data_IF_877075506632
#
_entry.id   IF_877075506632
#
_cell.length_a   1.000
_cell.length_b   1.000
_cell.length_c   1.000
_cell.angle_alpha   90.00
_cell.angle_beta   90.00
_cell.angle_gamma   90.00
#
_symmetry.space_group_name_H-M   'P 1'
#
loop_
_entity.id
_entity.type
_entity.pdbx_description
1 polymer ?
#
# COMPACT_ATOMS: atom_id res chain seq x y z
N UNK A 1 2.96 2.85 16.22
CA UNK A 1 1.94 3.64 15.98
C UNK A 1 2.13 4.65 15.55
N UNK A 2 1.62 5.63 14.49
CA UNK A 2 1.64 6.75 14.34
C UNK A 2 0.67 7.66 14.41
N UNK A 3 1.01 9.20 14.38
CA UNK A 3 -0.69 9.60 14.67
C UNK A 3 -0.44 10.13 12.85
N UNK A 4 -2.03 9.92 12.85
CA UNK A 4 -2.64 10.70 11.21
C UNK A 4 -3.83 11.89 11.57
N UNK A 5 -3.32 12.67 12.09
CA UNK A 5 -4.40 13.94 11.66
C UNK A 5 -5.64 13.60 13.49
N UNK A 6 -5.37 13.10 14.55
CA UNK A 6 -6.27 12.80 15.22
C UNK A 6 -6.34 11.28 15.40
N UNK A 7 -6.17 10.57 14.63
CA UNK A 7 -6.40 9.08 14.35
C UNK A 7 -4.97 8.38 15.15
N UNK A 8 -4.63 7.23 16.03
CA UNK A 8 -3.49 6.70 15.60
C UNK A 8 -3.83 5.68 14.95
N UNK A 9 -2.70 4.97 13.75
CA UNK A 9 -2.51 3.65 13.19
C UNK A 9 -1.44 3.00 13.77
N UNK A 10 -1.38 1.81 13.56
CA UNK A 10 -0.35 0.43 13.68
C UNK A 10 0.15 0.88 12.21
N UNK A 11 1.62 1.16 12.22
CA UNK A 11 2.68 1.22 11.01
C UNK A 11 3.91 0.31 11.61
N UNK A 12 4.69 -0.43 10.34
CA UNK A 12 5.53 -0.93 10.28
C UNK A 12 6.61 0.24 11.25
N UNK A 13 7.85 -0.27 11.68
CA UNK A 13 9.03 0.51 11.93
C UNK A 13 9.97 0.15 10.88
N UNK A 14 10.58 1.62 10.88
CA UNK A 14 11.73 2.04 9.67
C UNK A 14 13.23 1.68 10.35
N UNK A 15 13.49 1.62 9.54
CA UNK A 15 15.40 1.09 9.70
C UNK A 15 16.04 2.77 9.70
N UNK A 16 16.91 2.81 9.95
CA UNK A 16 17.99 3.62 10.35
C UNK A 16 18.13 4.66 8.47
N UNK A 17 18.13 4.02 7.32
CA UNK A 17 17.95 4.97 6.20
C UNK A 17 16.87 4.83 5.73
N UNK A 18 15.36 5.01 6.61
CA UNK A 18 13.94 4.45 6.15
C UNK A 18 13.04 3.60 5.80
N UNK A 19 13.74 2.34 4.92
CA UNK A 19 13.56 1.62 4.41
C UNK A 19 12.84 1.13 5.83
N UNK A 20 11.63 0.50 4.94
CA UNK A 20 10.88 -0.64 6.03
C UNK A 20 11.59 -1.46 6.60
N UNK A 21 11.08 -2.13 7.80
CA UNK A 21 11.91 -3.00 8.47
C UNK A 21 11.73 -4.33 8.32
N UNK A 22 10.49 -4.47 7.06
CA UNK A 22 10.80 -6.08 6.23
C UNK A 22 11.74 -6.28 4.76
N UNK A 23 12.72 -5.10 4.88
CA UNK A 23 13.18 -4.74 3.09
C UNK A 23 14.68 -4.88 3.51
N UNK A 24 14.97 -6.68 2.91
CA UNK A 24 16.58 -6.43 3.24
C UNK A 24 16.96 -6.78 1.11
N UNK A 25 18.38 -6.69 1.17
CA UNK A 25 18.88 -7.30 0.18
C UNK A 25 17.97 -6.78 -1.08
N UNK A 26 17.53 -5.60 -1.03
CA UNK A 26 16.68 -5.45 -2.64
C UNK A 26 15.37 -6.10 -2.21
N UNK A 27 14.55 -6.65 -1.15
CA UNK A 27 13.48 -7.23 -1.42
C UNK A 27 12.74 -7.18 -0.17
N UNK A 28 11.69 -7.68 -0.20
CA UNK A 28 10.64 -7.76 1.01
C UNK A 28 10.83 -9.36 1.62
N UNK A 29 11.33 -9.62 2.83
CA UNK A 29 11.55 -11.13 3.40
C UNK A 29 10.20 -11.68 3.78
N UNK A 30 9.22 -11.20 3.94
CA UNK A 30 8.12 -11.68 4.01
C UNK A 30 6.90 -11.27 2.61
N UNK A 31 7.56 -11.20 1.68
CA UNK A 31 6.86 -10.70 0.17
C UNK A 31 5.60 -11.76 0.35
N UNK A 32 5.40 -12.81 0.27
CA UNK A 32 4.05 -13.87 0.10
C UNK A 32 2.76 -13.20 1.38
N UNK A 33 3.23 -13.21 2.44
CA UNK A 33 3.10 -12.78 3.46
C UNK A 33 2.66 -11.44 3.76
N UNK A 34 3.02 -10.19 2.89
CA UNK A 34 2.99 -8.80 3.09
C UNK A 34 1.49 -8.58 3.36
N UNK A 35 1.55 -8.02 4.71
CA UNK A 35 0.38 -6.50 4.94
C UNK A 35 -0.12 -6.61 3.72
N UNK A 36 -1.73 -6.10 4.23
CA UNK A 36 -2.96 -5.39 2.93
C UNK A 36 -2.49 -4.37 2.51
N UNK A 37 -2.18 -3.60 3.45
CA UNK A 37 -1.61 -2.15 2.72
C UNK A 37 -0.05 -2.68 1.48
N UNK A 38 0.50 -2.90 1.65
CA UNK A 38 1.71 -3.23 0.52
C UNK A 38 1.04 -4.41 -0.20
N UNK A 39 0.01 -5.82 -0.04
CA UNK A 39 -0.54 -6.18 -1.16
C UNK A 39 -1.38 -5.36 -1.94
N UNK A 40 -2.44 -4.71 -1.48
CA UNK A 40 -3.09 -3.67 -2.04
C UNK A 40 -2.78 -3.02 -3.00
N UNK A 41 -1.30 -2.47 -2.97
CA UNK A 41 -1.04 -1.46 -3.99
C UNK A 41 -0.43 -1.99 -5.09
N UNK A 42 -0.99 -1.30 -6.29
CA UNK A 42 -1.28 0.41 -6.24
C UNK A 42 -2.82 0.96 -6.10
N UNK A 43 -3.65 -0.11 -6.07
CA UNK A 43 -4.74 0.00 -5.51
C UNK A 43 -5.79 0.52 -4.40
N UNK A 44 -5.28 1.95 -4.19
CA UNK A 44 -5.29 2.55 -2.81
C UNK A 44 -6.37 3.46 -3.17
N UNK A 45 -7.10 3.84 -2.38
CA UNK A 45 -8.41 5.12 -2.67
C UNK A 45 -8.08 6.15 -3.34
N UNK A 46 -6.51 6.76 -2.84
CA UNK A 46 -6.07 8.13 -3.35
C UNK A 46 -5.56 7.91 -4.62
N UNK A 47 -4.75 7.09 -5.12
CA UNK A 47 -4.56 6.26 -6.49
C UNK A 47 -5.70 5.99 -7.33
N UNK A 48 -6.69 5.68 -7.26
CA UNK A 48 -7.91 5.49 -7.67
C UNK A 48 -8.62 6.60 -7.69
N UNK A 49 -8.91 7.33 -7.08
CA UNK A 49 -9.40 8.91 -6.92
C UNK A 49 -9.69 9.24 -8.31
N UNK A 50 -8.78 9.54 -9.36
CA UNK A 50 -8.94 9.87 -10.70
C UNK A 50 -7.87 9.33 -11.86
N UNK A 51 -8.09 9.20 -12.76
CA UNK A 51 -7.01 9.24 -14.24
C UNK A 51 -5.86 9.60 -13.89
N UNK A 52 -5.50 11.05 -13.51
CA UNK A 52 -4.36 12.06 -12.90
C UNK A 52 -3.69 11.49 -11.49
N UNK A 53 -4.44 11.26 -11.03
CA UNK A 53 -3.65 10.56 -9.33
C UNK A 53 -3.11 8.88 -9.80
N UNK A 54 -4.08 8.26 -10.59
CA UNK A 54 -3.03 6.64 -11.12
C UNK A 54 -1.77 7.51 -11.74
N UNK A 55 -2.09 8.24 -12.84
CA UNK A 55 -0.44 8.52 -13.54
C UNK A 55 0.20 9.07 -12.89
N UNK A 56 -0.24 10.03 -11.35
CA UNK A 56 1.35 10.35 -10.58
C UNK A 56 1.73 9.85 -10.16
N UNK A 57 0.88 8.64 -9.32
CA UNK A 57 1.49 7.18 -8.84
C UNK A 57 1.97 6.76 -10.10
N UNK A 58 1.83 6.05 -11.00
CA UNK A 58 2.63 5.42 -12.16
C UNK A 58 3.79 6.37 -12.25
N UNK A 59 4.11 7.64 -12.20
CA UNK A 59 5.34 8.51 -12.52
C UNK A 59 6.20 7.94 -11.10
N UNK A 60 5.85 7.87 -10.36
CA UNK A 60 6.72 7.62 -8.92
C UNK A 60 6.48 5.68 -8.91
N UNK A 61 6.63 5.31 -9.02
CA UNK A 61 6.46 4.07 -9.07
C UNK A 61 6.38 3.06 -10.48
N UNK A 62 7.51 2.37 -11.14
CA UNK A 62 7.75 2.15 -12.09
C UNK A 62 6.85 0.84 -11.93
N UNK A 63 6.06 0.04 -11.05
CA UNK A 63 5.96 -1.24 -10.85
C UNK A 63 4.60 -1.21 -11.23
N UNK A 64 3.88 -0.28 -11.23
CA UNK A 64 2.37 0.47 -11.69
C UNK A 64 2.37 0.14 -12.91
N UNK A 65 1.19 -0.86 -13.08
CA UNK A 65 0.89 -1.11 -14.71
C UNK A 65 2.00 -1.85 -15.20
N UNK A 66 2.76 -2.92 -14.61
CA UNK A 66 3.45 -3.48 -15.38
C UNK A 66 2.90 -4.98 -14.56
N UNK A 67 1.88 -5.10 -13.33
CA UNK A 67 1.33 -6.46 -13.02
C UNK A 67 0.32 -7.39 -14.20
N UNK A 68 -0.25 -8.19 -13.38
CA UNK A 68 -1.47 -8.92 -14.08
C UNK A 68 -2.55 -7.75 -14.25
N UNK A 69 -3.69 -8.04 -14.94
CA UNK A 69 -4.84 -7.39 -14.91
C UNK A 69 -5.42 -7.77 -13.51
N UNK A 70 -6.21 -6.87 -12.81
CA UNK A 70 -7.10 -7.03 -11.87
C UNK A 70 -8.28 -6.92 -11.94
N UNK A 71 -9.20 -7.23 -11.63
CA UNK A 71 -10.93 -7.34 -11.81
C UNK A 71 -11.52 -6.58 -10.82
N UNK A 72 -12.20 -5.70 -11.12
CA UNK A 72 -12.93 -4.39 -9.94
C UNK A 72 -13.18 -5.17 -9.10
N UNK A 73 -13.97 -6.28 -8.74
CA UNK A 73 -14.66 -7.19 -7.70
C UNK A 73 -13.53 -7.29 -7.08
N UNK A 74 -12.38 -7.59 -7.67
CA UNK A 74 -10.75 -8.16 -6.19
C UNK A 74 -10.04 -6.88 -5.77
N UNK A 75 -10.51 -5.75 -6.40
CA UNK A 75 -9.90 -4.22 -6.00
C UNK A 75 -10.89 -3.71 -4.30
N UNK A 76 -12.12 -3.58 -5.07
CA UNK A 76 -13.53 -3.57 -4.31
C UNK A 76 -13.25 -4.32 -3.09
N UNK A 77 -12.57 -5.68 -2.67
CA UNK A 77 -12.58 -6.58 -1.76
C UNK A 77 -11.41 -5.81 -1.09
N UNK A 78 -10.02 -5.27 -1.56
CA UNK A 78 -8.50 -4.97 -1.08
C UNK A 78 -9.64 -3.66 -0.32
N UNK A 79 -10.33 -2.91 -1.41
CA UNK A 79 -10.39 -1.50 -0.66
C UNK A 79 -10.97 -1.49 0.86
N UNK A 80 -12.44 -2.64 1.06
CA UNK A 80 -13.38 -2.64 1.84
C UNK A 80 -12.56 -2.86 3.21
N UNK A 81 -11.82 -3.96 3.09
CA UNK A 81 -10.69 -4.65 4.04
C UNK A 81 -10.08 -3.57 4.35
N UNK A 82 -9.57 -2.88 3.74
CA UNK A 82 -8.28 -1.51 4.01
C UNK A 82 -9.46 -0.82 4.72
N UNK A 83 -10.39 -0.11 4.12
CA UNK A 83 -11.27 0.25 5.05
C UNK A 83 -11.78 0.30 6.76
N UNK A 84 -11.55 -0.71 6.87
CA UNK A 84 -12.83 -1.80 7.90
C UNK A 84 -10.80 -1.68 9.26
N UNK A 85 -9.90 -1.83 8.59
CA UNK A 85 -8.86 -1.68 9.12
C UNK A 85 -8.80 -0.60 10.59
N UNK A 86 -8.68 -1.24 12.00
CA UNK A 86 -8.74 -0.28 13.09
C UNK A 86 -7.99 1.04 13.00
N UNK A 87 -8.74 2.22 13.45
CA UNK A 87 -8.05 3.01 13.98
C UNK A 87 -7.97 2.83 15.90
N UNK A 88 -6.63 3.05 15.98
CA UNK A 88 -6.54 3.45 17.89
C UNK A 88 -6.48 4.43 17.79
#
# INVERSE_FOLDING_TARGET
MVDVGGFRRLSLTEKANFDCTLWEDGACTVYESRPLQCRSFPFWDANLASPDAWSEAAGSCPGIGQGPVRHAVEIDYWLSRRHEEPLI
#
